data_IF_119505836593
#
_entry.id   IF_119505836593
#
_cell.length_a   1.000
_cell.length_b   1.000
_cell.length_c   1.000
_cell.angle_alpha   90.00
_cell.angle_beta   90.00
_cell.angle_gamma   90.00
#
_symmetry.space_group_name_H-M   'P 1'
#
loop_
_entity.id
_entity.type
_entity.pdbx_description
1 polymer ?
#
# COMPACT_ATOMS: atom_id res chain seq x y z
N UNK A 1 -11.25 11.68 -30.56
CA UNK A 1 -12.50 10.61 -30.56
C UNK A 1 -12.88 10.59 -28.69
N UNK A 2 -13.28 12.09 -28.45
CA UNK A 2 -13.79 12.35 -27.20
C UNK A 2 -14.95 12.84 -26.84
N UNK A 3 -14.99 13.58 -27.90
CA UNK A 3 -16.45 14.45 -28.24
C UNK A 3 -18.29 13.61 -28.28
N UNK A 4 -18.18 12.26 -28.51
CA UNK A 4 -19.06 11.26 -28.72
C UNK A 4 -19.43 11.05 -27.35
N UNK A 5 -18.79 10.60 -26.17
CA UNK A 5 -19.59 10.31 -25.20
C UNK A 5 -20.27 11.24 -24.47
N UNK A 6 -20.02 12.68 -24.64
CA UNK A 6 -20.96 13.42 -24.15
C UNK A 6 -22.27 13.50 -24.67
N UNK A 7 -22.81 13.51 -25.92
CA UNK A 7 -23.84 13.24 -26.34
C UNK A 7 -25.02 12.09 -26.22
N UNK A 8 -24.81 11.27 -25.47
CA UNK A 8 -25.72 10.19 -25.35
C UNK A 8 -25.72 9.96 -23.83
N UNK A 9 -27.34 10.62 -23.42
CA UNK A 9 -27.30 10.47 -21.91
C UNK A 9 -27.29 8.73 -21.16
N UNK A 10 -26.82 7.96 -21.90
CA UNK A 10 -26.71 6.65 -21.88
C UNK A 10 -24.82 6.61 -21.23
N UNK A 11 -24.30 7.58 -21.78
CA UNK A 11 -22.55 7.58 -20.96
C UNK A 11 -22.52 8.23 -19.70
N UNK A 12 -23.41 9.34 -19.89
CA UNK A 12 -23.41 10.34 -18.46
C UNK A 12 -24.14 9.31 -16.96
N UNK A 13 -24.59 8.03 -17.42
CA UNK A 13 -25.23 7.46 -16.21
C UNK A 13 -24.22 6.48 -16.39
N UNK A 14 -23.34 5.66 -17.57
CA UNK A 14 -22.58 4.89 -17.56
C UNK A 14 -20.82 5.55 -16.93
N UNK A 15 -20.71 6.65 -16.65
CA UNK A 15 -19.85 7.67 -15.91
C UNK A 15 -20.31 7.37 -15.02
N UNK A 16 -21.44 7.62 -14.42
CA UNK A 16 -22.08 7.98 -12.95
C UNK A 16 -21.66 6.49 -11.57
N UNK A 17 -22.22 5.42 -12.97
CA UNK A 17 -21.86 3.71 -11.97
C UNK A 17 -20.72 3.87 -11.74
N UNK A 18 -19.56 4.41 -12.46
CA UNK A 18 -17.55 4.46 -12.45
C UNK A 18 -17.87 5.16 -11.36
N UNK A 19 -18.07 6.49 -11.00
CA UNK A 19 -18.06 7.12 -10.18
C UNK A 19 -18.21 6.79 -8.56
N UNK A 20 -19.63 6.35 -8.63
CA UNK A 20 -20.48 5.30 -7.49
C UNK A 20 -19.64 4.71 -6.91
N UNK A 21 -19.05 3.85 -7.80
CA UNK A 21 -18.40 2.56 -7.35
C UNK A 21 -17.07 2.92 -6.87
N UNK A 22 -16.10 3.78 -7.47
CA UNK A 22 -14.88 4.61 -7.60
C UNK A 22 -15.08 4.47 -5.18
N UNK A 23 -16.20 6.05 -5.00
CA UNK A 23 -16.41 6.27 -4.23
C UNK A 23 -16.90 5.42 -2.58
N UNK A 24 -17.26 4.63 -2.87
CA UNK A 24 -17.46 3.34 -2.36
C UNK A 24 -16.37 2.54 -1.88
N UNK A 25 -15.15 2.20 -2.95
CA UNK A 25 -14.18 1.69 -3.02
C UNK A 25 -12.86 2.84 -1.87
N UNK A 26 -12.98 3.86 -1.95
CA UNK A 26 -12.31 4.83 -1.49
C UNK A 26 -13.01 4.97 -0.03
N UNK A 27 -13.99 4.66 0.40
CA UNK A 27 -14.60 4.85 1.30
C UNK A 27 -14.35 2.95 2.21
N UNK A 28 -14.15 2.02 1.43
CA UNK A 28 -13.41 1.02 2.16
C UNK A 28 -12.27 1.23 2.47
N UNK A 29 -11.37 1.56 1.38
CA UNK A 29 -10.14 1.77 1.44
C UNK A 29 -9.90 2.84 2.84
N UNK A 30 -10.64 3.65 3.11
CA UNK A 30 -10.57 4.67 4.26
C UNK A 30 -10.33 4.15 5.62
N UNK A 31 -11.55 3.01 5.85
CA UNK A 31 -11.99 2.54 7.18
C UNK A 31 -10.72 1.20 7.04
N UNK A 32 -10.63 0.39 5.96
CA UNK A 32 -9.00 -0.77 6.34
C UNK A 32 -7.96 0.15 6.74
N UNK A 33 -7.53 1.20 6.35
CA UNK A 33 -6.43 2.29 6.19
C UNK A 33 -6.51 2.88 7.68
N UNK A 34 -7.86 2.97 8.69
CA UNK A 34 -8.31 3.36 9.99
C UNK A 34 -8.23 2.21 10.86
N UNK A 35 -8.37 1.03 10.74
CA UNK A 35 -8.25 -0.50 11.05
C UNK A 35 -6.72 -0.29 11.22
N UNK A 36 -6.02 -0.20 10.57
CA UNK A 36 -4.28 -0.71 9.93
C UNK A 36 -3.55 0.34 11.41
N UNK A 37 -4.58 1.49 10.86
CA UNK A 37 -4.12 2.86 11.87
C UNK A 37 -4.05 2.35 13.65
N UNK A 38 -5.32 1.55 13.70
CA UNK A 38 -5.33 1.33 14.82
C UNK A 38 -4.90 0.45 15.73
N UNK A 39 -4.36 -1.03 14.68
CA UNK A 39 -3.48 -1.94 15.24
C UNK A 39 -2.15 -1.22 15.29
N UNK A 40 -1.74 -0.49 14.27
CA UNK A 40 -0.31 0.39 15.10
C UNK A 40 -0.34 0.80 16.38
N UNK A 41 -1.59 1.42 16.63
CA UNK A 41 -1.29 2.33 18.06
C UNK A 41 -2.00 1.56 18.97
N UNK A 42 -2.45 -0.30 18.97
CA UNK A 42 -2.15 -0.93 19.89
C UNK A 42 -1.17 -1.57 20.27
N UNK A 43 -0.15 -1.77 18.86
CA UNK A 43 0.93 -2.32 19.15
C UNK A 43 2.22 -1.31 20.09
N UNK A 44 2.13 -0.06 19.67
CA UNK A 44 2.45 1.14 20.25
C UNK A 44 1.91 0.76 21.90
N UNK A 45 1.34 1.20 22.22
CA UNK A 45 0.44 0.73 23.31
C UNK A 45 0.75 -0.12 24.29
N UNK A 46 1.06 -1.48 23.79
CA UNK A 46 1.67 -2.54 24.78
C UNK A 46 3.23 -2.64 24.33
N UNK A 47 3.60 -1.48 24.19
CA UNK A 47 5.27 -1.28 24.05
C UNK A 47 6.13 -1.51 22.98
N UNK A 48 5.50 -2.24 21.61
CA UNK A 48 6.14 -2.62 20.54
C UNK A 48 6.58 -1.47 19.74
N UNK A 49 8.11 -1.27 19.20
CA UNK A 49 8.27 -0.30 18.21
C UNK A 49 7.51 -0.33 17.03
N UNK A 50 6.84 0.64 16.52
CA UNK A 50 5.92 0.59 15.31
C UNK A 50 7.09 0.79 13.92
N UNK A 51 8.09 1.75 13.91
CA UNK A 51 9.10 1.58 13.06
C UNK A 51 9.16 0.31 12.33
N UNK A 52 9.77 -0.69 13.56
CA UNK A 52 10.23 -2.21 13.28
C UNK A 52 9.08 -2.44 12.36
N UNK A 53 8.25 -3.03 13.43
CA UNK A 53 6.79 -3.48 12.55
C UNK A 53 6.53 -3.10 10.90
N UNK A 54 6.47 -1.69 10.83
CA UNK A 54 6.12 -1.00 9.58
C UNK A 54 7.26 -2.29 8.86
N UNK A 55 8.35 -2.00 8.88
CA UNK A 55 9.43 -2.10 8.39
C UNK A 55 9.65 -3.60 8.08
N UNK A 56 8.89 -4.48 8.55
CA UNK A 56 8.90 -6.32 8.78
C UNK A 56 7.54 -6.16 7.66
N UNK A 57 6.25 -5.29 8.04
CA UNK A 57 5.58 -5.69 6.74
C UNK A 57 5.50 -5.42 5.48
N UNK A 58 6.77 -4.35 5.70
CA UNK A 58 6.81 -3.89 4.41
C UNK A 58 7.61 -4.82 3.55
N UNK A 59 8.80 -5.57 4.05
CA UNK A 59 9.49 -6.68 3.79
C UNK A 59 8.84 -7.82 3.51
N UNK A 60 7.48 -7.98 4.51
CA UNK A 60 6.91 -9.64 3.96
C UNK A 60 6.07 -9.34 2.77
N UNK A 61 5.99 -7.70 2.12
CA UNK A 61 5.27 -7.71 1.25
C UNK A 61 5.85 -7.97 -0.20
N UNK A 62 7.41 -8.13 -0.37
CA UNK A 62 8.05 -8.66 -1.18
C UNK A 62 7.96 -10.09 -1.86
N UNK A 63 8.26 -10.13 -3.23
CA UNK A 63 8.64 -11.60 -3.21
C UNK A 63 10.05 -12.07 -2.49
N UNK A 64 9.98 -13.53 -1.79
CA UNK A 64 11.15 -14.12 -1.29
C UNK A 64 12.44 -13.81 -2.13
N UNK A 65 12.26 -14.03 -3.67
CA UNK A 65 13.21 -14.18 -4.28
C UNK A 65 14.32 -12.51 -4.49
N UNK A 66 12.91 -11.48 -4.44
CA UNK A 66 13.51 -10.00 -4.09
C UNK A 66 13.79 -9.91 -3.06
N UNK A 67 13.50 -10.21 -1.86
CA UNK A 67 14.17 -9.64 -1.06
C UNK A 67 15.76 -10.41 -0.68
N UNK A 68 15.96 -11.88 -1.09
CA UNK A 68 17.48 -12.49 -0.86
C UNK A 68 18.35 -11.74 -1.72
N UNK A 69 18.09 -11.32 -3.21
CA UNK A 69 18.76 -10.19 -4.09
C UNK A 69 18.90 -8.97 -3.10
N UNK A 70 18.03 -8.26 -2.76
CA UNK A 70 18.36 -7.27 -1.92
C UNK A 70 19.03 -7.23 -0.93
N UNK A 71 19.03 -8.78 -0.01
CA UNK A 71 19.62 -8.95 1.08
C UNK A 71 21.20 -9.29 0.93
N UNK A 72 21.72 -9.79 0.01
CA UNK A 72 22.44 -10.22 -0.37
C UNK A 72 23.23 -8.75 -1.06
N UNK A 73 23.05 -7.85 -1.68
CA UNK A 73 23.29 -6.36 -1.97
C UNK A 73 23.50 -5.77 -0.75
N UNK A 74 22.73 -5.46 -0.29
CA UNK A 74 23.11 -4.97 0.86
C UNK A 74 24.16 -5.97 1.91
N UNK A 75 24.19 -6.67 2.26
CA UNK A 75 25.22 -7.62 3.17
C UNK A 75 26.51 -6.75 2.23
N UNK A 76 26.60 -7.13 1.08
CA UNK A 76 27.48 -6.78 0.11
C UNK A 76 28.42 -5.10 0.26
N UNK A 77 27.30 -4.69 0.18
CA UNK A 77 27.83 -3.29 0.61
C UNK A 77 28.17 -2.70 2.23
N UNK A 78 27.63 -3.29 3.28
CA UNK A 78 28.06 -3.55 4.34
C UNK A 78 29.46 -3.43 4.46
N UNK A 79 29.98 -5.30 4.11
CA UNK A 79 31.10 -5.80 4.20
C UNK A 79 31.63 -4.53 3.53
N UNK A 80 31.60 -4.24 2.14
CA UNK A 80 32.62 -3.35 1.49
C UNK A 80 32.70 -1.62 2.81
N UNK A 81 32.11 -1.31 3.16
CA UNK A 81 31.70 -0.47 4.05
C UNK A 81 32.34 -0.65 5.82
N UNK A 82 32.88 -1.73 6.11
CA UNK A 82 33.53 -2.16 7.52
C UNK A 82 31.98 -2.39 8.31
N UNK A 83 31.34 -2.40 7.85
CA UNK A 83 29.90 -2.94 9.17
C UNK A 83 29.13 -3.91 9.39
N UNK A 84 30.07 -5.02 8.96
CA UNK A 84 30.18 -6.50 8.99
C UNK A 84 30.51 -6.88 10.69
#
# INVERSE_FOLDING_TARGET
MVADVAETGVAAEELKQFIERIERLEEEKKAIADDVRDVYAEAKGRGFDVKAIRAIVRLRSKEPQEREEEEAILELYMSALGMT
#
